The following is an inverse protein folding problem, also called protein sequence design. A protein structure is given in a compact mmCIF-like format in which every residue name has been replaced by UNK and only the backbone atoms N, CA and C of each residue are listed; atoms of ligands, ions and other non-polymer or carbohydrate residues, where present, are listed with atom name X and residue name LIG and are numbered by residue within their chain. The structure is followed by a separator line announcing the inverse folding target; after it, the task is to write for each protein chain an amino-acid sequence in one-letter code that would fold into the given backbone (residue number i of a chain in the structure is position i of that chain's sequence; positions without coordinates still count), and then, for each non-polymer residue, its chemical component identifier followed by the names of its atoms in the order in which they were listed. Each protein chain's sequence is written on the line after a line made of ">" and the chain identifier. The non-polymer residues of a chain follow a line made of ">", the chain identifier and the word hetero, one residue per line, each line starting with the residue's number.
data_IF_618144446706
#
_entry.id   IF_618144446706
#
_cell.length_a   1.000
_cell.length_b   1.000
_cell.length_c   1.000
_cell.angle_alpha   90.00
_cell.angle_beta   90.00
_cell.angle_gamma   90.00
#
_symmetry.space_group_name_H-M   'P 1'
#
loop_
_entity.id
_entity.type
_entity.pdbx_description
1 polymer ?
#
# COMPACT_ATOMS: atom_id res chain seq x y z
N UNK A 1 2.56 -0.05 3.14
CA UNK A 1 3.13 0.39 2.52
C UNK A 1 4.03 1.64 3.89
N UNK A 2 5.60 2.43 3.24
CA UNK A 2 6.06 2.93 4.66
C UNK A 2 5.21 4.05 5.06
N UNK A 3 4.79 4.77 4.46
CA UNK A 3 3.25 5.90 4.93
C UNK A 3 3.45 7.18 4.21
N UNK A 4 2.12 7.67 4.59
CA UNK A 4 1.44 9.04 4.29
C UNK A 4 2.40 9.48 3.78
N UNK A 5 2.81 10.79 2.78
CA UNK A 5 3.17 11.95 2.27
C UNK A 5 5.17 11.97 2.20
N UNK A 6 5.15 10.13 1.88
CA UNK A 6 6.61 9.93 1.51
C UNK A 6 6.90 9.96 -0.31
N UNK A 7 7.86 10.37 -0.17
CA UNK A 7 8.31 9.90 -1.80
C UNK A 7 7.94 9.20 -2.76
N UNK A 8 8.45 7.83 -2.76
CA UNK A 8 7.39 7.03 -3.33
C UNK A 8 6.32 6.62 -3.49
N UNK A 9 6.19 6.63 -2.08
CA UNK A 9 4.39 6.09 -1.62
C UNK A 9 3.46 7.55 -2.67
N UNK A 10 3.73 8.63 -2.64
CA UNK A 10 3.04 10.13 -3.12
C UNK A 10 3.31 10.39 -4.84
N UNK A 11 4.60 9.73 -4.98
CA UNK A 11 4.69 9.78 -6.41
C UNK A 11 4.54 8.72 -7.39
N UNK A 12 4.15 7.77 -7.08
CA UNK A 12 4.36 5.96 -7.86
C UNK A 12 3.92 5.02 -7.48
N UNK A 13 3.81 5.24 -5.93
CA UNK A 13 2.81 3.61 -5.42
C UNK A 13 1.18 3.49 -5.51
N UNK A 14 0.70 4.89 -4.61
CA UNK A 14 -0.29 5.05 -4.70
C UNK A 14 -1.40 5.42 -5.98
N UNK A 15 -0.79 6.36 -6.95
CA UNK A 15 -1.04 7.01 -7.77
C UNK A 15 -1.45 5.59 -8.77
N UNK A 16 -0.51 5.11 -9.02
CA UNK A 16 -0.43 3.85 -10.12
C UNK A 16 -1.75 2.98 -10.02
N UNK A 17 -1.71 2.72 -8.66
CA UNK A 17 -3.21 2.13 -8.71
C UNK A 17 -4.24 3.24 -8.83
N UNK A 18 -4.25 4.10 -8.50
CA UNK A 18 -5.49 5.43 -9.42
C UNK A 18 -5.64 4.50 -10.38
N UNK A 19 -4.72 5.46 -11.12
CA UNK A 19 -4.78 5.40 -12.41
C UNK A 19 -4.71 3.59 -13.27
N UNK A 20 -4.77 2.42 -12.55
CA UNK A 20 -4.96 1.35 -13.01
C UNK A 20 -5.86 0.44 -12.25
N UNK A 21 -7.59 1.56 -11.69
CA UNK A 21 -8.21 0.88 -10.56
C UNK A 21 -9.09 0.48 -12.04
N UNK A 22 -9.64 1.00 -12.76
CA UNK A 22 -10.36 0.19 -14.38
C UNK A 22 -9.83 -1.09 -14.92
N UNK A 23 -8.28 -1.19 -14.68
CA UNK A 23 -8.05 -2.52 -15.23
C UNK A 23 -8.14 -3.68 -13.68
N UNK A 24 -7.90 -3.71 -12.53
CA UNK A 24 -7.53 -4.17 -11.47
C UNK A 24 -8.64 -4.61 -11.23
N UNK A 25 -10.36 -3.51 -11.75
CA UNK A 25 -11.36 -4.10 -11.72
C UNK A 25 -12.21 -5.45 -12.54
N UNK A 26 -11.67 -4.65 -14.42
CA UNK A 26 -11.39 -6.00 -15.22
C UNK A 26 -10.65 -7.14 -14.90
N UNK A 27 -10.10 -7.31 -14.41
CA UNK A 27 -9.66 -8.43 -13.07
C UNK A 27 -10.17 -9.02 -12.35
N UNK A 28 -11.34 -8.56 -11.86
CA UNK A 28 -11.93 -9.32 -10.84
C UNK A 28 -11.92 -8.46 -9.56
N UNK A 29 -10.90 -7.84 -9.37
CA UNK A 29 -10.91 -7.06 -8.39
C UNK A 29 -11.69 -6.06 -7.54
N UNK A 30 -12.61 -6.69 -6.43
CA UNK A 30 -13.28 -6.19 -6.01
C UNK A 30 -13.15 -4.93 -5.32
N UNK A 31 -12.18 -4.35 -4.78
CA UNK A 31 -11.50 -3.47 -3.63
C UNK A 31 -10.30 -3.01 -3.76
N UNK A 32 -9.83 -1.94 -3.65
CA UNK A 32 -8.43 -1.58 -3.47
C UNK A 32 -7.72 -1.06 -2.30
N UNK A 33 -7.14 -1.51 -1.48
CA UNK A 33 -6.82 -1.35 -0.01
C UNK A 33 -5.60 -0.15 0.27
N UNK A 34 -5.36 0.96 0.68
CA UNK A 34 -4.35 1.35 1.14
C UNK A 34 -3.72 1.43 2.10
N UNK A 35 -3.27 0.61 2.81
CA UNK A 35 -2.62 0.30 4.17
C UNK A 35 -1.07 1.17 4.60
N UNK A 36 -1.22 1.88 5.95
CA UNK A 36 0.42 2.16 6.22
C UNK A 36 0.02 2.43 7.97
N UNK A 37 0.99 2.64 8.43
CA UNK A 37 1.01 2.73 9.92
C UNK A 37 0.51 3.88 10.41
N UNK A 38 0.43 5.33 9.47
CA UNK A 38 0.09 6.55 10.31
C UNK A 38 -1.47 6.44 10.55
N UNK A 39 -1.96 7.49 11.34
CA UNK A 39 -3.20 7.42 12.20
C UNK A 39 -4.73 7.59 11.21
N UNK A 40 -5.96 7.68 11.42
CA UNK A 40 -6.78 7.58 10.31
C UNK A 40 -7.03 9.00 9.72
N UNK A 41 -6.61 9.62 10.54
CA UNK A 41 -6.60 11.46 9.92
C UNK A 41 -5.44 11.48 9.09
N UNK A 42 -4.65 11.36 9.78
CA UNK A 42 -3.48 11.10 8.20
C UNK A 42 -3.78 10.38 7.06
N UNK A 43 -3.98 8.86 7.24
CA UNK A 43 -4.69 8.67 6.17
C UNK A 43 -5.67 9.37 5.35
N UNK A 44 -6.87 9.70 5.88
CA UNK A 44 -8.02 10.13 5.53
C UNK A 44 -7.55 11.54 4.58
N UNK A 45 -6.73 13.05 5.27
CA UNK A 45 -6.42 13.69 4.68
C UNK A 45 -4.94 13.27 3.52
N UNK A 46 -4.32 12.58 3.61
CA UNK A 46 -2.97 12.09 2.53
C UNK A 46 -4.38 11.42 1.34
N UNK A 47 -5.37 10.36 1.53
CA UNK A 47 -5.76 10.01 0.25
C UNK A 47 -6.63 11.04 -0.35
N UNK A 48 -7.17 12.43 0.03
CA UNK A 48 -7.58 13.33 -0.03
C UNK A 48 -6.86 14.36 -1.12
N UNK A 49 -5.55 14.26 -0.81
CA UNK A 49 -4.41 15.03 -0.93
C UNK A 49 -4.13 14.54 -2.27
N UNK A 50 -3.98 13.30 -2.45
CA UNK A 50 -3.93 11.93 -3.63
C UNK A 50 -4.92 11.73 -4.51
N UNK A 51 -6.07 12.43 -4.73
CA UNK A 51 -7.32 12.33 -4.98
C UNK A 51 -7.90 10.93 -5.48
N UNK A 52 -7.85 10.29 -4.21
CA UNK A 52 -8.32 8.57 -4.44
C UNK A 52 -10.25 8.55 -4.73
N UNK A 53 -10.41 9.50 -4.06
CA UNK A 53 -11.71 9.17 -4.60
C UNK A 53 -12.60 7.62 -3.87
N UNK A 54 -13.02 7.51 -4.45
CA UNK A 54 -14.06 6.40 -4.11
C UNK A 54 -13.10 4.65 -4.52
N UNK A 55 -11.76 5.14 -4.91
CA UNK A 55 -11.08 4.00 -5.93
C UNK A 55 -10.41 3.05 -4.77
N UNK A 56 -9.84 4.15 -3.89
CA UNK A 56 -8.67 3.28 -3.06
C UNK A 56 -9.55 3.76 -1.29
N UNK A 57 -9.62 2.25 -1.29
CA UNK A 57 -9.82 2.54 0.43
C UNK A 57 -8.42 2.79 1.62
N UNK A 58 -8.87 3.83 1.85
CA UNK A 58 -7.41 4.30 3.03
C UNK A 58 -7.31 3.57 4.30
N UNK A 59 -6.65 2.88 4.58
CA UNK A 59 -6.89 1.98 6.20
C UNK A 59 -5.34 2.28 7.03
N UNK A 60 -5.68 3.14 8.46
CA UNK A 60 -4.86 3.00 9.13
C UNK A 60 -4.19 2.37 9.95
N UNK A 61 -3.07 1.73 10.48
CA UNK A 61 -2.98 0.61 11.13
C UNK A 61 -1.56 0.72 12.08
N UNK A 62 -2.20 2.16 13.02
CA UNK A 62 -1.34 3.07 13.88
C UNK A 62 -0.26 1.95 15.11
N UNK A 63 -1.22 0.83 15.31
CA UNK A 63 -0.16 0.11 15.94
C UNK A 63 0.18 -1.23 15.52
N UNK A 64 0.71 -0.97 14.33
CA UNK A 64 1.36 -2.08 13.61
C UNK A 64 0.86 -3.00 13.65
N UNK A 65 -0.87 -3.91 14.03
CA UNK A 65 -0.99 -4.96 14.59
C UNK A 65 -1.02 -5.79 13.27
N UNK A 66 -1.98 -5.43 12.05
CA UNK A 66 -1.72 -6.17 11.22
C UNK A 66 -0.50 -6.06 10.71
N UNK A 67 0.50 -4.86 9.92
CA UNK A 67 1.59 -4.85 9.68
C UNK A 67 2.81 -5.84 9.91
N UNK A 68 3.01 -6.41 11.71
CA UNK A 68 3.02 -7.26 12.66
C UNK A 68 2.72 -8.54 12.05
N UNK A 69 1.28 -9.03 11.76
CA UNK A 69 0.84 -10.10 11.79
C UNK A 69 1.16 -11.23 10.24
N UNK A 70 1.86 -9.83 9.46
CA UNK A 70 1.49 -10.80 8.05
C UNK A 70 2.99 -10.46 8.19
N UNK A 71 4.02 -10.07 8.56
CA UNK A 71 5.75 -9.96 9.05
C UNK A 71 6.14 -9.16 8.29
N UNK A 72 5.19 -7.60 7.73
CA UNK A 72 6.11 -6.92 6.81
C UNK A 72 6.29 -5.25 7.69
N UNK A 73 6.64 -5.76 8.85
CA UNK A 73 7.57 -4.81 9.51
C UNK A 73 8.70 -4.20 9.14
N UNK A 74 9.29 -2.68 9.09
CA UNK A 74 10.70 -2.43 9.15
C UNK A 74 11.32 -1.40 9.66
N UNK A 75 12.26 -1.57 10.75
CA UNK A 75 12.51 -0.30 11.17
C UNK A 75 13.04 0.48 10.15
N UNK A 76 13.03 1.95 10.27
CA UNK A 76 13.27 3.22 10.12
C UNK A 76 13.56 4.36 10.56
N UNK A 77 13.63 3.82 12.40
CA UNK A 77 13.97 4.58 13.02
C UNK A 77 15.46 5.99 12.62
N UNK A 78 16.87 5.14 12.35
CA UNK A 78 17.77 6.00 11.76
C UNK A 78 17.00 7.25 10.56
N UNK A 79 15.80 6.79 9.97
CA UNK A 79 15.22 8.31 9.24
C UNK A 79 14.35 8.91 9.91
N UNK A 80 13.70 8.80 10.86
CA UNK A 80 12.84 9.63 11.75
C UNK A 80 11.61 9.13 11.92
N UNK A 81 11.65 8.05 11.05
CA UNK A 81 10.45 7.39 11.14
C UNK A 81 9.51 6.23 12.14
N UNK A 82 10.38 5.66 12.76
CA UNK A 82 10.21 4.22 13.48
C UNK A 82 9.83 3.39 12.49
N UNK A 83 9.11 2.35 13.30
CA UNK A 83 8.73 0.84 12.72
C UNK A 83 7.53 1.74 11.75
N UNK A 84 8.01 1.23 10.42
CA UNK A 84 6.78 1.22 9.45
C UNK A 84 6.48 -0.05 8.63
N UNK A 85 5.53 -0.16 7.83
CA UNK A 85 5.12 -1.44 7.42
C UNK A 85 5.87 -0.96 6.28
N UNK A 86 6.66 -2.14 5.45
CA UNK A 86 7.43 -2.55 4.23
C UNK A 86 6.74 -2.51 3.22
N UNK A 87 7.27 -1.81 1.93
CA UNK A 87 6.58 -1.67 0.78
C UNK A 87 5.42 -3.24 0.14
N UNK A 88 4.46 -3.44 -0.31
CA UNK A 88 4.29 -4.25 -0.98
C UNK A 88 2.89 -4.34 -1.28
N UNK A 89 2.46 -5.56 -2.06
CA UNK A 89 1.41 -5.31 -2.73
C UNK A 89 0.83 -7.08 -2.61
N UNK A 90 -0.42 -7.14 -2.25
CA UNK A 90 -1.03 -8.45 -2.19
C UNK A 90 -2.59 -8.76 -2.57
N UNK A 91 -2.54 -9.85 -3.23
CA UNK A 91 -3.91 -10.46 -3.65
C UNK A 91 -4.33 -11.20 -2.45
N UNK A 92 -5.51 -10.66 -2.22
CA UNK A 92 -6.49 -11.76 -1.04
C UNK A 92 -7.99 -12.22 -1.30
N UNK A 93 -7.88 -13.05 -1.32
CA UNK A 93 -8.99 -13.81 -1.91
C UNK A 93 -10.04 -15.09 -0.55
N UNK A 94 -10.88 -14.47 -0.44
CA UNK A 94 -11.93 -15.62 0.76
C UNK A 94 -10.95 -15.49 1.92
N UNK A 95 -10.55 -14.31 2.26
CA UNK A 95 -9.51 -14.26 3.33
C UNK A 95 -8.11 -14.95 3.55
N UNK A 96 -7.44 -15.55 2.15
CA UNK A 96 -6.73 -16.41 2.12
C UNK A 96 -5.38 -15.23 0.87
N UNK A 97 -4.23 -15.15 1.32
CA UNK A 97 -2.96 -14.28 0.90
C UNK A 97 -2.36 -15.11 -0.40
N UNK A 98 -3.59 -14.82 -1.44
CA UNK A 98 -2.82 -15.91 -2.87
C UNK A 98 -1.46 -15.35 -3.38
N UNK A 99 -1.47 -14.17 -3.11
CA UNK A 99 -0.03 -13.71 -3.80
C UNK A 99 0.72 -12.47 -3.16
N UNK A 100 1.76 -12.56 -2.73
CA UNK A 100 2.66 -11.51 -1.87
C UNK A 100 3.82 -10.38 -2.49
N UNK A 101 3.88 -9.73 -2.70
CA UNK A 101 5.40 -9.26 -3.60
C UNK A 101 5.76 -8.08 -2.55
N UNK A 102 6.58 -8.20 -2.02
CA UNK A 102 7.18 -7.72 -1.02
C UNK A 102 8.43 -6.98 -1.35
N UNK A 103 8.97 -5.66 -1.23
CA UNK A 103 9.98 -4.86 -1.80
C UNK A 103 11.37 -5.40 -1.18
N UNK A 104 12.32 -5.63 -1.54
CA UNK A 104 13.51 -5.95 -0.94
C UNK A 104 13.81 -4.52 -0.15
N UNK A 105 13.86 -3.66 -1.04
CA UNK A 105 14.23 -1.87 -0.34
C UNK A 105 12.66 -1.22 -0.37
N UNK A 106 12.41 -0.46 0.72
CA UNK A 106 11.23 0.07 1.17
C UNK A 106 10.96 1.78 0.02
N UNK A 107 12.33 1.64 -0.45
CA UNK A 107 12.57 2.64 -1.55
C UNK A 107 12.47 2.58 -2.66
N UNK A 108 12.62 1.71 -3.32
CA UNK A 108 12.07 0.79 -4.42
C UNK A 108 10.35 0.61 -4.59
N UNK A 109 9.44 0.41 -6.23
CA UNK A 109 8.75 0.09 -6.08
C UNK A 109 8.40 -0.34 -7.35
N UNK A 110 8.42 -1.51 -7.52
CA UNK A 110 8.43 -2.28 -9.02
C UNK A 110 7.68 -3.61 -8.21
N UNK A 111 8.38 -4.52 -7.72
CA UNK A 111 7.11 -5.68 -7.70
C UNK A 111 5.96 -5.83 -7.13
N UNK A 112 6.08 -4.38 -6.25
CA UNK A 112 4.69 -3.95 -5.55
C UNK A 112 4.05 -2.69 -6.82
N UNK A 113 4.44 -2.29 -7.28
CA UNK A 113 3.53 -1.39 -8.76
C UNK A 113 2.42 -1.91 -9.12
N UNK A 114 1.34 -0.79 -9.20
CA UNK A 114 0.10 -1.65 -9.83
C UNK A 114 0.58 -2.34 -11.10
N UNK A 115 1.43 -1.43 -12.07
CA UNK A 115 1.26 -2.31 -13.34
C UNK A 115 2.22 -3.66 -13.43
N UNK A 116 2.91 -4.08 -12.42
CA UNK A 116 3.66 -5.35 -12.49
C UNK A 116 2.95 -6.25 -11.84
N UNK A 117 2.36 -6.27 -10.72
CA UNK A 117 1.44 -6.42 -9.81
C UNK A 117 0.06 -7.12 -10.56
N UNK A 118 -0.71 -6.13 -11.05
CA UNK A 118 -1.70 -6.83 -12.15
C UNK A 118 -1.57 -7.32 -13.23
N UNK A 119 -0.36 -7.30 -13.88
CA UNK A 119 0.24 -8.79 -14.59
C UNK A 119 0.28 -9.61 -14.67
N UNK A 120 1.03 -9.48 -13.04
CA UNK A 120 1.08 -11.12 -12.12
C UNK A 120 0.02 -11.82 -12.11
N UNK A 121 -1.83 -11.16 -11.96
CA UNK A 121 -2.50 -11.66 -11.30
C UNK A 121 -3.24 -12.08 -12.67
#
# INVERSE_FOLDING_TARGET
>A
MPGAFTKTCSAIHLPGFVKNYDTAKKKGVSKIVCVAVNDPNVMKAWGENQGVGDKIFMIADPFLKFTKAIGAEVDKSEKGLGIRSNRYTMLVENEIIKKFEVEKETATCELSAAENFLKAI
#
